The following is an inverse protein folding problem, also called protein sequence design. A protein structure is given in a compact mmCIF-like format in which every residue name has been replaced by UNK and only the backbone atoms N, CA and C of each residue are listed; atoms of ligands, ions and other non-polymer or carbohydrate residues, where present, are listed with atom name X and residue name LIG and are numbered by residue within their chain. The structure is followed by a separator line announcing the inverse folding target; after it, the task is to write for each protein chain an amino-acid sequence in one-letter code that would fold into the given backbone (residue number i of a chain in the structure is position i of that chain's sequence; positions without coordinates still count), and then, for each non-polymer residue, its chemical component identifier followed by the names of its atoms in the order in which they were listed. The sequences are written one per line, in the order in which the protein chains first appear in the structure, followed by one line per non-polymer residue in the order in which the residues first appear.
data_IF_155734239516
#
_entry.id   IF_155734239516
#
_cell.length_a   1.000
_cell.length_b   1.000
_cell.length_c   1.000
_cell.angle_alpha   90.00
_cell.angle_beta   90.00
_cell.angle_gamma   90.00
#
_symmetry.space_group_name_H-M   'P 1'
#
loop_
_entity.id
_entity.type
_entity.pdbx_description
1 polymer ?
#
# COMPACT_ATOMS: atom_id res chain seq x y z
N UNK A 1 17.10 -6.35 5.36
CA UNK A 1 15.81 -7.23 6.08
C UNK A 1 14.61 -6.10 6.25
N UNK A 2 13.14 -6.74 5.14
CA UNK A 2 11.82 -5.85 5.55
C UNK A 2 11.34 -6.81 6.79
N UNK A 3 10.78 -5.95 7.63
CA UNK A 3 10.15 -6.67 8.79
C UNK A 3 8.82 -6.05 8.06
N UNK A 4 7.97 -6.95 8.20
CA UNK A 4 6.49 -7.00 7.26
C UNK A 4 5.53 -7.79 7.72
N UNK A 5 4.07 -7.25 8.26
CA UNK A 5 2.71 -8.05 8.26
C UNK A 5 2.31 -8.59 7.83
N UNK A 6 1.56 -10.06 7.55
CA UNK A 6 0.44 -10.36 7.00
C UNK A 6 -0.84 -9.68 7.01
N UNK A 7 -1.22 -9.10 5.75
CA UNK A 7 -2.63 -8.53 5.63
C UNK A 7 -4.14 -9.03 6.81
N UNK A 8 -3.79 -10.10 6.84
CA UNK A 8 -4.79 -10.48 7.71
C UNK A 8 -3.97 -10.25 9.72
N UNK A 9 -2.98 -10.51 10.15
CA UNK A 9 -2.24 -9.95 10.96
C UNK A 9 -2.45 -8.83 11.55
N UNK A 10 -2.67 -7.74 10.56
CA UNK A 10 -2.42 -6.39 10.96
C UNK A 10 -3.23 -5.22 11.75
N UNK A 11 -2.60 -5.12 12.85
CA UNK A 11 -3.17 -4.39 14.13
C UNK A 11 -3.38 -2.48 13.76
N UNK A 12 -4.44 -2.14 13.21
CA UNK A 12 -4.12 -0.89 13.50
C UNK A 12 -3.95 -0.13 14.93
N UNK A 13 -3.49 -0.80 16.18
CA UNK A 13 -3.30 -0.23 17.29
C UNK A 13 -2.03 0.17 17.31
N UNK A 14 -1.10 -0.50 16.29
CA UNK A 14 -0.03 -0.82 16.12
C UNK A 14 0.85 0.30 14.66
N UNK A 15 -0.57 1.03 15.15
CA UNK A 15 0.11 2.70 13.72
C UNK A 15 0.35 3.48 14.79
N UNK A 16 1.29 4.10 14.65
CA UNK A 16 1.65 5.82 15.17
C UNK A 16 1.84 6.90 13.70
N UNK A 17 1.30 7.54 14.01
CA UNK A 17 1.02 8.81 13.36
C UNK A 17 1.57 10.13 13.94
N UNK A 18 3.41 10.24 12.94
CA UNK A 18 3.57 11.38 13.47
C UNK A 18 3.25 12.81 13.29
N UNK A 19 4.11 14.16 13.98
CA UNK A 19 3.63 15.35 13.96
C UNK A 19 3.68 15.30 12.20
N UNK A 20 2.98 16.54 11.97
CA UNK A 20 3.08 17.40 10.45
C UNK A 20 4.15 17.91 9.90
N UNK A 21 4.51 17.20 9.05
CA UNK A 21 6.18 18.05 8.17
C UNK A 21 5.49 18.54 6.95
N UNK A 22 6.73 19.47 6.52
CA UNK A 22 6.68 20.23 5.07
C UNK A 22 6.71 18.91 4.25
N UNK A 23 5.42 18.71 3.07
CA UNK A 23 5.55 17.60 1.95
C UNK A 23 6.58 18.36 0.88
N UNK A 24 7.55 17.49 0.98
CA UNK A 24 8.60 18.10 -0.58
C UNK A 24 7.94 17.63 -2.01
N UNK A 25 7.21 16.71 -1.90
CA UNK A 25 6.42 16.06 -3.24
C UNK A 25 5.48 16.85 -3.56
N UNK A 26 4.39 17.16 -2.90
CA UNK A 26 3.62 18.02 -3.00
C UNK A 26 3.34 19.20 -2.43
N UNK A 27 3.87 20.24 -3.31
CA UNK A 27 3.72 21.60 -2.81
C UNK A 27 2.19 21.97 -2.52
N UNK A 28 2.57 22.69 -0.93
CA UNK A 28 0.97 22.78 -0.48
C UNK A 28 0.44 22.01 0.17
N UNK A 29 1.17 20.68 1.00
CA UNK A 29 0.02 19.97 1.43
C UNK A 29 1.18 19.55 2.25
N UNK A 30 0.74 18.99 4.06
CA UNK A 30 1.47 18.20 4.76
C UNK A 30 1.44 16.99 4.70
N UNK A 31 2.35 16.50 5.36
CA UNK A 31 2.98 14.82 5.24
C UNK A 31 2.53 14.18 6.99
N UNK A 32 2.15 13.27 7.21
CA UNK A 32 2.73 12.58 8.66
C UNK A 32 3.44 11.36 8.35
N UNK A 33 4.25 11.22 9.12
CA UNK A 33 4.88 10.37 8.70
C UNK A 33 4.18 8.97 9.27
N UNK A 34 4.22 7.44 8.63
CA UNK A 34 3.63 6.80 9.39
C UNK A 34 4.29 5.72 10.25
N UNK A 35 4.09 5.19 11.15
CA UNK A 35 5.32 4.41 12.11
C UNK A 35 4.79 3.37 12.58
N UNK A 36 5.04 1.61 12.18
CA UNK A 36 4.88 1.00 12.72
C UNK A 36 5.55 0.53 13.63
N UNK A 37 4.98 0.05 14.99
CA UNK A 37 5.17 -0.43 16.19
C UNK A 37 4.33 -1.39 17.22
N UNK A 38 5.34 -2.58 17.24
CA UNK A 38 4.59 -3.79 18.28
C UNK A 38 5.72 -3.73 19.17
N UNK A 39 5.73 -4.56 20.43
CA UNK A 39 6.77 -5.31 21.53
C UNK A 39 7.72 -5.01 20.85
N UNK A 40 7.95 -6.12 19.60
CA UNK A 40 9.09 -6.71 19.07
C UNK A 40 10.12 -5.78 18.19
N UNK A 41 9.66 -4.71 17.53
CA UNK A 41 10.08 -3.77 16.54
C UNK A 41 9.16 -2.85 16.48
N UNK A 42 10.25 -1.28 16.16
CA UNK A 42 9.44 -0.25 15.07
C UNK A 42 10.12 -0.35 13.55
N UNK A 43 9.14 0.11 12.76
CA UNK A 43 9.90 0.77 10.99
C UNK A 43 9.14 1.20 10.74
N UNK A 44 10.01 2.64 10.43
CA UNK A 44 9.59 3.76 9.25
C UNK A 44 8.61 3.31 8.18
N UNK A 45 7.50 3.49 8.47
CA UNK A 45 6.24 3.00 7.32
C UNK A 45 5.86 1.77 7.91
N UNK A 46 4.80 0.94 6.93
CA UNK A 46 3.98 -0.27 7.73
C UNK A 46 4.36 -1.30 6.04
N UNK A 47 4.83 -2.19 6.51
CA UNK A 47 4.94 -3.03 5.27
C UNK A 47 4.05 -4.64 5.36
N UNK A 48 3.27 -4.07 4.66
CA UNK A 48 1.95 -5.49 4.17
C UNK A 48 2.72 -6.27 3.68
N UNK A 49 2.63 -7.55 3.68
CA UNK A 49 2.57 -9.01 3.04
C UNK A 49 1.27 -9.55 2.35
N UNK A 50 0.88 -9.69 1.42
CA UNK A 50 0.24 -10.25 0.50
C UNK A 50 0.73 -11.17 -1.00
N UNK A 51 -0.57 -12.47 -1.07
CA UNK A 51 -0.07 -13.04 -2.44
C UNK A 51 -1.29 -13.10 -3.47
N UNK A 52 -1.31 -13.07 -4.46
CA UNK A 52 -2.37 -12.79 -5.49
C UNK A 52 -2.15 -14.22 -6.43
N UNK A 53 -2.98 -14.71 -7.02
CA UNK A 53 -2.91 -15.99 -7.70
C UNK A 53 -3.34 -15.88 -9.02
N UNK A 54 -2.88 -15.89 -10.29
CA UNK A 54 -3.12 -16.44 -11.36
C UNK A 54 -2.93 -14.62 -12.16
N UNK A 55 -1.55 -14.14 -12.09
CA UNK A 55 -1.21 -12.83 -12.44
C UNK A 55 -0.47 -12.42 -13.94
N UNK A 56 -0.98 -11.78 -14.91
CA UNK A 56 -0.59 -11.21 -15.71
C UNK A 56 0.43 -10.27 -15.29
N UNK A 57 1.86 -10.56 -15.69
CA UNK A 57 2.52 -9.43 -15.83
C UNK A 57 3.24 -9.04 -17.05
N UNK A 58 2.51 -7.57 -17.13
CA UNK A 58 3.44 -7.17 -18.39
C UNK A 58 3.80 -5.79 -18.16
N UNK A 59 5.01 -5.36 -19.06
CA UNK A 59 5.94 -4.22 -19.07
C UNK A 59 4.56 -2.77 -19.94
N UNK A 60 4.55 -2.12 -19.01
CA UNK A 60 3.72 -0.70 -19.05
C UNK A 60 4.47 0.53 -19.16
N UNK A 61 4.74 0.86 -20.20
CA UNK A 61 5.77 2.22 -20.43
C UNK A 61 7.07 1.83 -19.64
N UNK A 62 7.06 2.65 -18.79
CA UNK A 62 8.39 2.52 -17.26
C UNK A 62 7.98 1.70 -15.82
N UNK A 63 6.71 1.15 -16.53
CA UNK A 63 6.55 0.71 -14.91
C UNK A 63 5.85 -0.76 -15.49
N UNK A 64 6.04 -1.72 -14.65
CA UNK A 64 4.87 -3.45 -14.56
C UNK A 64 3.89 -3.04 -14.44
N UNK A 65 3.17 -3.60 -15.11
CA UNK A 65 1.62 -3.83 -14.65
C UNK A 65 1.28 -5.24 -14.42
N UNK A 66 0.85 -5.73 -13.10
CA UNK A 66 0.34 -7.14 -12.79
C UNK A 66 -1.10 -7.16 -12.61
N UNK A 67 -1.61 -7.57 -13.74
CA UNK A 67 -3.20 -7.35 -13.91
C UNK A 67 -3.45 -9.05 -13.10
N UNK A 68 -4.44 -8.97 -12.13
CA UNK A 68 -4.82 -10.33 -11.79
C UNK A 68 -6.08 -10.63 -11.68
N UNK A 69 -6.86 -12.00 -12.18
CA UNK A 69 -8.30 -12.41 -12.25
C UNK A 69 -8.68 -12.04 -10.91
N UNK A 70 -10.21 -12.00 -11.17
CA UNK A 70 -11.24 -12.28 -10.22
C UNK A 70 -11.68 -13.33 -9.64
N UNK A 71 -11.01 -14.09 -9.12
CA UNK A 71 -11.03 -15.53 -8.44
C UNK A 71 -11.74 -15.09 -6.71
N UNK A 72 -12.12 -16.03 -5.69
CA UNK A 72 -12.64 -16.09 -4.41
C UNK A 72 -11.19 -15.61 -3.78
N UNK A 73 -10.08 -16.21 -3.91
CA UNK A 73 -9.47 -16.07 -2.82
C UNK A 73 -8.62 -14.86 -3.37
N UNK A 74 -8.43 -14.14 -4.25
CA UNK A 74 -7.52 -12.38 -4.53
C UNK A 74 -8.60 -11.86 -4.28
N UNK A 75 -9.94 -11.87 -4.25
CA UNK A 75 -10.93 -11.01 -3.45
C UNK A 75 -10.76 -11.15 -2.19
N UNK A 76 -10.52 -11.88 -1.39
CA UNK A 76 -10.45 -11.93 -0.08
C UNK A 76 -9.09 -11.26 0.10
N UNK A 77 -8.02 -11.48 -0.52
CA UNK A 77 -6.73 -11.00 -0.09
C UNK A 77 -6.94 -9.21 -0.38
N UNK A 78 -7.23 -8.89 -1.84
CA UNK A 78 -7.99 -7.86 -2.13
C UNK A 78 -8.59 -7.07 -1.57
N UNK A 79 -9.90 -7.45 -0.38
CA UNK A 79 -10.97 -6.65 0.50
C UNK A 79 -10.12 -6.36 1.96
N UNK A 80 -8.89 -7.69 1.94
CA UNK A 80 -8.44 -7.05 3.49
C UNK A 80 -7.57 -5.80 3.24
N UNK A 81 -6.43 -5.91 1.95
CA UNK A 81 -5.84 -4.76 1.28
C UNK A 81 -6.32 -3.54 1.59
N UNK A 82 -7.80 -3.62 0.94
CA UNK A 82 -9.09 -2.34 0.90
C UNK A 82 -9.24 -2.07 2.44
N UNK A 83 -9.35 -3.23 3.45
CA UNK A 83 -9.74 -2.54 4.66
C UNK A 83 -8.83 -2.20 5.27
N UNK A 84 -7.39 -2.25 5.22
CA UNK A 84 -6.06 -1.91 5.74
C UNK A 84 -5.92 -0.58 5.52
N UNK A 85 -6.19 -0.33 4.20
CA UNK A 85 -6.06 1.36 4.06
C UNK A 85 -6.76 2.39 4.14
N UNK A 86 -8.48 1.55 4.51
CA UNK A 86 -9.83 2.75 5.01
C UNK A 86 -9.25 2.53 6.93
N UNK A 87 -8.87 1.41 7.63
CA UNK A 87 -8.62 1.53 8.75
C UNK A 87 -7.43 2.33 9.03
N UNK A 88 -6.36 2.77 8.19
CA UNK A 88 -5.60 4.09 8.77
C UNK A 88 -5.80 5.05 8.56
N UNK A 89 -6.56 5.53 7.21
CA UNK A 89 -7.25 6.68 6.81
C UNK A 89 -8.01 7.42 7.94
N UNK A 90 -9.10 5.98 8.66
CA UNK A 90 -10.15 6.31 9.46
C UNK A 90 -9.26 6.90 10.72
N UNK A 91 -8.27 6.12 11.24
CA UNK A 91 -7.59 6.79 12.23
C UNK A 91 -6.69 7.94 12.13
N UNK A 92 -6.76 8.66 11.55
CA UNK A 92 -6.52 9.89 10.64
C UNK A 92 -7.73 11.33 10.28
N UNK A 93 -8.82 10.53 9.91
CA UNK A 93 -10.14 11.00 9.02
C UNK A 93 -10.44 11.96 11.12
N UNK A 94 -10.70 10.89 12.19
CA UNK A 94 -10.88 11.65 13.15
C UNK A 94 -9.99 12.66 13.81
N UNK A 95 -9.02 13.07 12.95
CA UNK A 95 -8.42 14.55 13.19
C UNK A 95 -8.48 15.85 12.61
N UNK A 96 -9.23 15.07 10.94
CA UNK A 96 -9.52 16.51 10.26
C UNK A 96 -10.60 15.75 9.36
N UNK A 97 -11.96 16.41 9.16
CA UNK A 97 -13.20 16.32 8.59
C UNK A 97 -12.66 16.39 7.27
N UNK A 98 -11.73 15.74 6.49
CA UNK A 98 -11.26 15.64 5.02
C UNK A 98 -11.96 14.98 4.57
N UNK A 99 -11.90 14.95 3.15
CA UNK A 99 -12.72 13.76 1.92
C UNK A 99 -11.21 12.51 2.09
N UNK A 100 -11.68 11.94 1.70
CA UNK A 100 -10.91 9.97 2.07
C UNK A 100 -10.47 10.12 0.26
N UNK A 101 -9.43 9.97 -0.03
CA UNK A 101 -8.38 9.44 -0.85
C UNK A 101 -8.20 8.18 -0.57
N UNK A 102 -8.75 7.50 -1.39
CA UNK A 102 -8.52 5.86 -1.41
C UNK A 102 -7.67 5.04 -2.60
N UNK A 103 -6.59 5.48 -3.11
CA UNK A 103 -5.88 5.39 -4.07
C UNK A 103 -5.40 3.91 -4.73
N UNK A 104 -5.09 3.06 -3.22
CA UNK A 104 -4.92 1.32 -2.96
C UNK A 104 -6.42 0.89 -3.83
N UNK A 105 -7.26 1.39 -3.04
CA UNK A 105 -8.53 0.42 -3.20
C UNK A 105 -8.90 0.60 -4.84
N UNK A 106 -8.60 2.12 -5.47
CA UNK A 106 -9.09 2.34 -6.30
C UNK A 106 -8.53 1.62 -7.44
N UNK A 107 -7.18 1.06 -7.19
CA UNK A 107 -6.40 0.71 -8.02
C UNK A 107 -6.47 -0.74 -8.45
N UNK A 108 -6.93 -1.15 -7.07
CA UNK A 108 -7.25 -2.62 -6.83
C UNK A 108 -8.34 -2.84 -7.29
N UNK A 109 -9.60 -1.95 -7.39
CA UNK A 109 -10.71 -2.36 -7.86
C UNK A 109 -10.76 -2.02 -9.57
N UNK A 110 -10.03 -1.65 -9.99
CA UNK A 110 -9.40 -2.09 -11.55
C UNK A 110 -8.91 -3.21 -11.93
N UNK A 111 -8.32 -3.92 -10.93
CA UNK A 111 -7.48 -5.13 -11.57
C UNK A 111 -6.65 -5.41 -11.72
N UNK A 112 -5.66 -4.39 -11.38
CA UNK A 112 -3.92 -4.35 -11.61
C UNK A 112 -2.92 -3.45 -10.48
N UNK A 113 -1.80 -3.56 -10.31
CA UNK A 113 -0.69 -3.26 -9.39
C UNK A 113 -0.09 -2.56 -10.02
N UNK A 114 0.27 -1.58 -9.94
CA UNK A 114 1.91 -0.96 -10.68
C UNK A 114 2.62 -0.79 -10.25
N UNK A 115 3.97 -1.43 -10.57
CA UNK A 115 4.77 -1.76 -9.56
C UNK A 115 5.90 -0.25 -10.63
N UNK A 116 6.94 -0.01 -9.92
CA UNK A 116 7.95 1.06 -10.07
C UNK A 116 9.34 0.81 -9.83
N UNK A 117 9.97 0.83 -11.24
CA UNK A 117 11.26 0.28 -11.22
C UNK A 117 11.50 -0.61 -12.26
N UNK A 118 12.81 -1.22 -12.73
CA UNK A 118 13.34 -2.70 -13.46
C UNK A 118 13.90 -3.47 -12.06
N UNK A 119 12.97 -3.76 -11.54
CA UNK A 119 12.60 -5.32 -10.88
C UNK A 119 13.19 -6.80 -11.99
N UNK A 120 13.73 -7.05 -11.64
CA UNK A 120 13.99 -8.73 -12.07
C UNK A 120 13.02 -9.48 -12.46
N UNK A 121 12.01 -8.82 -13.13
CA UNK A 121 10.08 -9.43 -12.75
C UNK A 121 10.46 -10.89 -14.18
N UNK A 122 9.79 -11.74 -14.01
CA UNK A 122 9.73 -12.49 -14.90
C UNK A 122 7.91 -12.42 -15.71
N UNK A 123 8.07 -11.40 -16.66
CA UNK A 123 7.26 -11.14 -17.70
C UNK A 123 6.26 -12.57 -17.78
N UNK A 124 4.79 -12.39 -18.01
CA UNK A 124 3.65 -13.28 -18.72
C UNK A 124 2.99 -13.72 -17.13
N UNK A 125 2.18 -15.16 -17.84
CA UNK A 125 1.50 -15.71 -16.78
C UNK A 125 2.68 -16.21 -15.34
N UNK A 126 1.97 -15.42 -14.10
CA UNK A 126 2.52 -16.11 -13.28
C UNK A 126 1.58 -17.10 -12.15
N UNK A 127 1.93 -18.51 -11.68
CA UNK A 127 0.91 -19.17 -10.81
C UNK A 127 0.88 -18.08 -9.67
N UNK A 128 1.86 -17.37 -8.72
CA UNK A 128 1.36 -16.76 -7.40
C UNK A 128 2.43 -15.60 -8.00
N UNK A 129 1.92 -14.79 -7.07
CA UNK A 129 3.25 -13.25 -6.79
C UNK A 129 2.65 -13.27 -5.27
N UNK A 130 4.05 -12.80 -4.63
CA UNK A 130 4.03 -12.59 -3.39
C UNK A 130 4.67 -10.79 -3.47
N UNK A 131 3.23 -10.28 -2.32
CA UNK A 131 3.58 -8.47 -2.73
C UNK A 131 4.01 -8.06 -1.41
N UNK A 132 4.35 -7.24 -1.59
CA UNK A 132 5.01 -6.23 -0.86
C UNK A 132 4.66 -4.63 -0.84
N UNK A 133 3.04 -4.36 0.12
CA UNK A 133 2.64 -2.90 0.21
C UNK A 133 3.49 -2.32 1.68
N UNK A 134 4.49 -1.42 1.18
CA UNK A 134 5.01 -0.23 1.87
C UNK A 134 3.97 1.39 1.97
N UNK A 135 3.65 1.12 2.86
CA UNK A 135 2.60 2.85 3.31
C UNK A 135 3.71 3.37 4.30
N UNK A 136 3.86 4.38 3.63
CA UNK A 136 5.43 5.71 3.98
C UNK A 136 4.50 6.47 4.82
N UNK A 137 3.26 7.07 4.73
CA UNK A 137 2.23 8.16 5.52
C UNK A 137 1.01 8.62 4.61
N UNK A 138 0.81 9.79 5.50
CA UNK A 138 -0.42 10.09 5.25
C UNK A 138 0.31 11.62 4.24
N UNK A 139 -0.61 12.44 3.31
CA UNK A 139 -0.63 13.01 2.78
C UNK A 139 -1.61 13.59 2.48
N UNK A 140 -1.64 15.18 3.48
CA UNK A 140 -2.98 15.81 3.37
C UNK A 140 -2.85 17.13 2.59
N UNK A 141 -3.83 17.40 1.63
CA UNK A 141 -3.61 18.73 1.03
C UNK A 141 -5.10 19.82 1.21
N UNK A 142 -4.65 20.84 2.17
CA UNK A 142 -5.70 22.01 2.13
C UNK A 142 -6.27 22.92 0.66
N UNK A 143 -5.57 22.64 -0.09
CA UNK A 143 -5.85 23.15 -1.39
C UNK A 143 -7.51 22.54 -1.81
N UNK A 144 -7.11 21.10 -2.05
CA UNK A 144 -8.47 19.97 -2.23
C UNK A 144 -8.95 19.70 -1.30
N UNK A 145 -8.63 19.91 -0.14
CA UNK A 145 -8.98 19.23 1.24
C UNK A 145 -9.61 18.03 1.34
N UNK A 146 -8.49 17.41 0.63
CA UNK A 146 -8.32 15.68 0.84
C UNK A 146 -7.05 15.02 1.11
N UNK A 147 -7.11 14.12 1.40
CA UNK A 147 -6.15 13.18 2.12
C UNK A 147 -6.11 12.03 1.14
N UNK A 148 -4.88 10.77 1.92
CA UNK A 148 -4.80 9.67 1.13
C UNK A 148 -3.24 9.12 1.56
N UNK A 149 -3.12 8.09 1.38
CA UNK A 149 -1.64 7.00 1.68
C UNK A 149 -0.84 7.50 0.48
N UNK A 150 0.40 7.93 1.17
CA UNK A 150 1.48 7.66 0.04
C UNK A 150 2.17 6.36 0.22
N UNK A 151 2.33 5.24 -1.11
CA UNK A 151 2.76 4.05 -1.22
C UNK A 151 3.16 3.10 -1.88
N UNK A 152 3.67 2.39 -2.37
CA UNK A 152 4.69 1.74 -3.11
C UNK A 152 4.39 0.43 -2.88
N UNK A 153 4.00 -0.69 -4.02
CA UNK A 153 4.40 -1.97 -4.22
C UNK A 153 5.68 -2.35 -4.78
N UNK A 154 6.17 -3.81 -4.42
CA UNK A 154 7.44 -4.48 -4.45
C UNK A 154 6.64 -6.06 -4.85
N UNK A 155 7.46 -6.39 -5.88
CA UNK A 155 7.24 -8.07 -5.71
C UNK A 155 8.34 -8.48 -4.78
N UNK A 156 8.42 -9.27 -3.80
CA UNK A 156 9.58 -10.27 -3.56
C UNK A 156 9.42 -11.80 -3.51
N UNK A 157 10.05 -12.37 -5.26
CA UNK A 157 10.43 -13.90 -4.89
C UNK A 157 11.16 -14.47 -4.05
N UNK A 158 10.80 -15.22 -3.53
CA UNK A 158 11.69 -16.32 -2.48
C UNK A 158 13.26 -16.59 -3.90
N UNK A 159 14.18 -15.99 -3.89
CA UNK A 159 15.29 -16.55 -4.25
C UNK A 159 16.65 -16.44 -3.17
N UNK A 160 16.01 -17.77 -2.31
CA UNK A 160 17.25 -17.54 -1.47
C UNK A 160 17.80 -19.18 -1.51
#
# INVERSE_FOLDING_TARGET
MFVSVFHNDFNPHNVIISAKTINNVMVGSDFHRLIFSDEQCSTNGIYIHFSLNNISVEKYFNKIKCSFENNSTNNQTISSVKSIEKMILNKFKNIKNRTLSCRIQEQLQNGFIKLYGDDAVKYGKQNEIHFLLKISGIWASDQTNDFGLTFRFFIFNHQF
#
